data_IF_846767132308
#
_entry.id   IF_846767132308
#
_cell.length_a   1.000
_cell.length_b   1.000
_cell.length_c   1.000
_cell.angle_alpha   90.00
_cell.angle_beta   90.00
_cell.angle_gamma   90.00
#
_symmetry.space_group_name_H-M   'P 1'
#
loop_
_entity.id
_entity.type
_entity.pdbx_description
1 polymer ?
#
# COMPACT_ATOMS: atom_id res chain seq x y z
N UNK A 1 21.32 -6.41 -18.16
CA UNK A 1 20.41 -5.84 -18.87
C UNK A 1 19.04 -5.98 -18.02
N UNK A 2 18.60 -4.84 -17.56
CA UNK A 2 17.32 -4.85 -16.79
C UNK A 2 16.30 -4.04 -17.43
N UNK A 3 14.74 -4.18 -17.60
CA UNK A 3 13.67 -3.46 -17.43
C UNK A 3 12.77 -3.55 -16.34
N UNK A 4 12.67 -2.87 -15.62
CA UNK A 4 12.25 -3.08 -14.45
C UNK A 4 11.14 -1.85 -14.21
N UNK A 5 9.45 -2.75 -13.67
CA UNK A 5 8.49 -1.92 -13.47
C UNK A 5 7.16 -2.75 -13.07
N UNK A 6 6.15 -1.94 -13.62
CA UNK A 6 4.88 -2.60 -13.05
C UNK A 6 3.89 -3.17 -14.06
N UNK A 7 3.22 -3.82 -13.99
CA UNK A 7 2.06 -3.50 -15.35
C UNK A 7 0.78 -2.77 -14.14
N UNK A 8 -0.26 -2.59 -15.01
CA UNK A 8 -1.77 -2.57 -14.65
C UNK A 8 -2.19 -2.47 -13.12
N UNK A 9 -3.12 -2.55 -12.14
CA UNK A 9 -3.72 -2.79 -11.23
C UNK A 9 -5.05 -3.21 -11.69
N UNK A 10 -5.69 -3.07 -12.97
CA UNK A 10 -6.90 -3.31 -13.58
C UNK A 10 -6.29 -3.88 -14.79
N UNK A 11 -6.82 -5.52 -14.68
CA UNK A 11 -6.58 -6.64 -15.72
C UNK A 11 -7.11 -6.15 -17.20
N UNK A 12 -8.02 -5.10 -17.07
CA UNK A 12 -8.63 -4.72 -18.48
C UNK A 12 -7.60 -3.73 -19.68
N UNK A 13 -6.87 -3.32 -18.45
CA UNK A 13 -5.74 -2.42 -19.36
C UNK A 13 -4.24 -3.57 -19.68
N UNK A 14 -4.32 -4.43 -19.12
CA UNK A 14 -3.00 -5.55 -19.44
C UNK A 14 -3.44 -5.76 -20.39
N UNK A 15 -4.77 -6.50 -20.53
CA UNK A 15 -5.34 -7.27 -21.62
C UNK A 15 -5.06 -6.53 -23.09
N UNK A 16 -5.72 -5.28 -22.96
CA UNK A 16 -5.52 -4.18 -23.89
C UNK A 16 -3.24 -4.20 -24.25
N UNK A 17 -3.14 -3.81 -23.43
CA UNK A 17 -1.49 -3.31 -23.57
C UNK A 17 -0.65 -4.41 -23.66
N UNK A 18 -0.39 -5.11 -22.51
CA UNK A 18 0.70 -6.22 -21.80
C UNK A 18 0.58 -6.46 -20.75
N UNK A 19 0.69 -8.13 -20.22
CA UNK A 19 1.16 -8.37 -18.85
C UNK A 19 2.90 -8.33 -18.37
N UNK A 20 3.48 -7.97 -19.95
CA UNK A 20 5.11 -7.72 -19.36
C UNK A 20 5.57 -6.33 -19.80
N UNK A 21 4.52 -5.54 -19.92
CA UNK A 21 4.45 -4.30 -20.36
C UNK A 21 5.21 -3.11 -18.68
N UNK A 22 5.65 -2.80 -18.74
CA UNK A 22 6.46 -1.49 -17.45
C UNK A 22 5.34 -0.19 -18.07
N UNK A 23 4.50 0.05 -17.34
CA UNK A 23 3.41 0.92 -17.56
C UNK A 23 3.92 2.40 -17.66
N UNK A 24 3.88 3.47 -18.17
CA UNK A 24 4.61 4.65 -18.55
C UNK A 24 4.52 5.27 -17.09
N UNK A 25 2.95 5.88 -16.80
CA UNK A 25 2.39 6.59 -15.44
C UNK A 25 3.34 6.07 -14.57
N UNK A 26 3.05 4.80 -14.04
CA UNK A 26 3.59 4.32 -12.70
C UNK A 26 5.08 4.45 -12.92
N UNK A 27 5.37 4.49 -14.23
CA UNK A 27 7.00 4.43 -14.54
C UNK A 27 7.72 3.30 -14.47
N UNK A 28 9.38 3.37 -15.15
CA UNK A 28 9.97 1.90 -14.99
C UNK A 28 11.42 2.98 -15.55
N UNK A 29 12.05 1.51 -14.93
CA UNK A 29 13.37 2.20 -15.21
C UNK A 29 14.16 1.00 -16.17
N UNK A 30 14.98 1.40 -16.85
CA UNK A 30 15.82 0.12 -17.63
C UNK A 30 18.01 0.81 -17.55
N UNK A 31 18.06 -0.22 -16.94
CA UNK A 31 19.87 -0.32 -16.74
C UNK A 31 20.64 -0.02 -18.26
N UNK A 32 21.41 0.48 -17.66
CA UNK A 32 22.75 1.34 -18.75
C UNK A 32 22.85 0.84 -20.14
N UNK A 33 23.41 -0.43 -19.48
CA UNK A 33 23.44 -1.06 -21.14
C UNK A 33 22.28 -1.58 -21.62
N UNK A 34 21.03 -1.57 -21.06
CA UNK A 34 19.64 -1.93 -22.10
C UNK A 34 19.53 -0.80 -22.95
N UNK A 35 19.65 0.35 -22.26
CA UNK A 35 19.78 1.76 -23.10
C UNK A 35 20.60 1.88 -24.11
N UNK A 36 21.96 1.50 -24.01
CA UNK A 36 23.12 1.20 -24.78
C UNK A 36 22.81 0.72 -26.12
N UNK A 37 21.86 -0.62 -26.21
CA UNK A 37 21.43 -1.10 -27.32
C UNK A 37 20.05 -0.69 -27.83
N UNK A 38 19.18 0.18 -27.07
CA UNK A 38 17.89 0.65 -27.51
C UNK A 38 18.31 1.70 -27.95
N UNK A 39 19.29 2.41 -27.90
CA UNK A 39 19.31 3.71 -28.88
C UNK A 39 19.49 3.32 -29.84
N UNK A 40 20.16 2.31 -30.29
CA UNK A 40 20.88 1.70 -31.70
C UNK A 40 19.69 1.22 -32.40
N UNK A 41 18.54 0.83 -32.12
CA UNK A 41 16.90 0.19 -32.67
C UNK A 41 16.52 1.34 -32.89
N UNK A 42 16.28 2.20 -31.75
CA UNK A 42 14.76 2.76 -31.31
C UNK A 42 14.13 3.61 -32.59
N UNK A 43 15.10 4.01 -33.64
CA UNK A 43 14.01 5.05 -34.62
C UNK A 43 13.29 3.70 -35.69
N UNK A 44 13.92 2.87 -35.66
CA UNK A 44 13.26 1.85 -36.61
C UNK A 44 12.31 1.06 -35.94
N UNK A 45 12.44 1.16 -34.61
CA UNK A 45 11.35 0.51 -33.65
C UNK A 45 10.35 1.02 -33.47
N UNK A 46 10.22 2.05 -33.40
CA UNK A 46 9.33 3.28 -33.14
C UNK A 46 8.05 2.96 -34.39
N UNK A 47 8.62 3.10 -35.63
CA UNK A 47 8.46 2.90 -37.02
C UNK A 47 7.49 1.46 -37.51
N UNK A 48 7.88 0.14 -36.73
CA UNK A 48 7.67 -0.98 -36.70
C UNK A 48 6.21 -0.84 -35.78
N UNK A 49 6.03 0.05 -34.55
CA UNK A 49 5.40 -0.02 -33.55
C UNK A 49 4.67 1.08 -33.83
N UNK A 50 4.52 1.76 -34.54
CA UNK A 50 3.90 3.57 -34.83
C UNK A 50 2.02 3.40 -34.72
N UNK A 51 1.62 2.28 -34.82
CA UNK A 51 0.58 1.82 -34.60
C UNK A 51 -0.22 1.51 -33.48
N UNK A 52 0.81 1.40 -32.00
CA UNK A 52 0.97 1.27 -30.69
C UNK A 52 -0.21 2.65 -29.85
N UNK A 53 -0.37 2.23 -29.02
CA UNK A 53 -1.53 3.87 -28.25
C UNK A 53 -0.28 4.82 -27.67
N UNK A 54 0.41 3.91 -26.75
CA UNK A 54 1.18 4.43 -25.33
C UNK A 54 2.70 4.86 -26.12
N UNK A 55 3.35 5.42 -25.63
CA UNK A 55 5.19 5.35 -25.61
C UNK A 55 5.71 4.38 -25.15
N UNK A 56 4.99 4.09 -23.81
CA UNK A 56 5.64 3.20 -23.42
C UNK A 56 5.13 1.53 -23.55
N UNK A 57 4.17 1.39 -24.63
CA UNK A 57 3.98 0.05 -25.57
C UNK A 57 4.87 0.16 -26.22
N UNK A 58 5.28 0.98 -27.03
CA UNK A 58 6.26 1.13 -27.98
C UNK A 58 7.73 0.85 -27.53
N UNK A 59 7.65 1.58 -26.19
CA UNK A 59 9.19 0.82 -26.06
C UNK A 59 9.57 -0.39 -25.04
N UNK A 60 8.45 -1.03 -25.11
CA UNK A 60 8.31 -2.22 -24.44
C UNK A 60 8.47 -3.44 -26.13
N UNK A 61 7.37 -3.16 -26.75
CA UNK A 61 8.28 -3.83 -27.99
C UNK A 61 9.45 -3.47 -28.55
N UNK A 62 10.17 -2.65 -28.50
CA UNK A 62 11.50 -1.80 -28.90
C UNK A 62 12.24 -3.26 -27.81
N UNK A 63 12.36 -3.41 -26.37
CA UNK A 63 13.15 -4.26 -25.11
C UNK A 63 12.12 -5.73 -25.82
N UNK A 64 11.27 -5.94 -26.07
CA UNK A 64 10.72 -7.38 -26.92
C UNK A 64 11.76 -7.80 -28.24
N UNK A 65 12.49 -6.75 -28.70
CA UNK A 65 13.01 -6.72 -30.08
C UNK A 65 14.43 -7.22 -29.34
N UNK A 66 14.84 -6.52 -28.60
CA UNK A 66 16.15 -6.96 -27.74
C UNK A 66 16.48 -8.13 -27.07
N UNK A 67 14.90 -8.25 -26.73
CA UNK A 67 15.01 -9.86 -25.83
C UNK A 67 14.70 -9.71 -24.10
N UNK A 68 14.45 -8.55 -23.64
CA UNK A 68 15.02 -7.80 -22.28
C UNK A 68 13.64 -8.20 -21.73
N UNK A 69 13.03 -9.28 -20.97
CA UNK A 69 11.70 -9.09 -20.56
C UNK A 69 11.69 -8.04 -19.06
N UNK A 70 10.42 -7.53 -18.94
CA UNK A 70 9.84 -7.08 -17.69
C UNK A 70 10.14 -8.01 -16.38
N UNK A 71 11.28 -6.94 -15.64
CA UNK A 71 11.04 -7.23 -14.17
C UNK A 71 10.57 -6.80 -13.24
N UNK A 72 9.39 -7.19 -12.37
CA UNK A 72 8.35 -6.63 -11.60
C UNK A 72 8.70 -6.55 -10.44
N UNK A 73 8.57 -5.27 -10.35
CA UNK A 73 8.20 -4.60 -8.90
C UNK A 73 7.55 -3.71 -8.26
N UNK A 74 7.03 -4.75 -7.83
CA UNK A 74 4.97 -4.32 -7.23
C UNK A 74 5.11 -2.82 -6.42
N UNK A 75 6.41 -1.91 -6.25
CA UNK A 75 6.32 -0.41 -6.04
C UNK A 75 5.94 0.48 -6.70
N UNK A 76 5.70 0.38 -7.76
CA UNK A 76 5.46 1.05 -9.33
C UNK A 76 3.80 0.95 -9.61
N UNK A 77 3.14 1.98 -9.62
CA UNK A 77 2.01 1.88 -9.02
C UNK A 77 1.52 3.19 -10.74
N UNK A 78 0.62 2.22 -11.55
CA UNK A 78 -0.29 3.21 -12.65
C UNK A 78 -1.47 3.51 -11.70
N UNK A 79 -1.93 3.25 -10.63
CA UNK A 79 -2.97 3.71 -10.26
C UNK A 79 -4.66 3.83 -11.20
N UNK A 80 -4.90 2.79 -12.07
CA UNK A 80 -5.34 2.40 -12.57
C UNK A 80 -6.71 1.62 -12.14
N UNK A 81 -7.29 2.97 -11.28
CA UNK A 81 -8.10 2.38 -10.42
C UNK A 81 -9.33 3.19 -11.05
N UNK A 82 -10.85 3.57 -10.39
CA UNK A 82 -11.25 4.31 -10.03
C UNK A 82 -11.91 4.86 -8.58
N UNK A 83 -12.47 5.57 -8.07
CA UNK A 83 -12.85 5.79 -6.66
C UNK A 83 -11.77 5.98 -5.67
N UNK A 84 -12.21 5.03 -4.63
CA UNK A 84 -11.36 5.46 -2.95
C UNK A 84 -9.69 4.12 -2.92
N UNK A 85 -9.15 5.03 -3.56
CA UNK A 85 -7.91 4.05 -3.04
C UNK A 85 -7.32 3.08 -1.93
N UNK A 86 -8.11 3.91 -0.85
CA UNK A 86 -7.28 3.29 0.24
C UNK A 86 -7.49 1.78 0.90
N UNK A 87 -8.01 1.04 0.31
CA UNK A 87 -7.65 -0.52 0.18
C UNK A 87 -6.33 -0.94 -0.54
N UNK A 88 -6.63 -0.43 -1.33
CA UNK A 88 -4.96 -0.12 -2.47
C UNK A 88 -3.50 -0.10 -1.61
N UNK A 89 -3.92 1.31 -0.69
CA UNK A 89 -3.07 1.61 0.19
C UNK A 89 -2.21 1.10 1.54
N UNK A 90 -3.37 0.57 1.79
CA UNK A 90 -3.53 -0.06 3.09
C UNK A 90 -3.17 -1.28 3.67
N UNK A 91 -3.32 -1.79 2.20
CA UNK A 91 -2.68 -3.31 2.10
C UNK A 91 -1.86 -3.51 1.01
N UNK A 92 -0.66 -2.38 0.68
CA UNK A 92 0.53 -1.83 -0.08
C UNK A 92 1.59 -3.40 0.25
N UNK A 93 1.53 -4.16 -1.21
CA UNK A 93 2.70 -5.49 -0.94
C UNK A 93 3.91 -5.26 -0.21
N UNK A 94 4.56 -6.09 0.33
CA UNK A 94 5.73 -5.74 0.93
C UNK A 94 6.76 -5.76 -0.10
N UNK A 95 6.88 -4.33 -0.38
CA UNK A 95 7.72 -3.68 -1.41
C UNK A 95 8.04 -2.33 -1.28
N UNK A 96 9.14 -1.83 -1.79
CA UNK A 96 9.12 -0.10 -1.56
C UNK A 96 8.52 0.72 -2.17
N UNK A 97 7.68 1.33 -2.06
CA UNK A 97 6.44 2.37 -2.81
C UNK A 97 7.68 3.35 -3.47
N UNK A 98 7.38 2.83 -4.39
CA UNK A 98 8.29 3.66 -5.71
C UNK A 98 7.62 4.89 -6.51
N UNK A 99 5.96 4.45 -7.19
CA UNK A 99 5.76 5.64 -7.63
C UNK A 99 4.12 5.39 -7.74
N UNK A 100 3.18 6.40 -7.52
CA UNK A 100 2.18 6.57 -7.72
C UNK A 100 1.85 7.46 -8.77
N UNK A 101 0.62 7.12 -9.82
CA UNK A 101 0.33 7.86 -10.76
C UNK A 101 -1.36 8.01 -11.21
N UNK A 102 -1.65 8.83 -11.50
CA UNK A 102 -3.57 9.25 -11.48
C UNK A 102 -3.93 9.52 -10.11
N UNK A 103 -3.14 10.17 -9.54
CA UNK A 103 -3.86 10.29 -8.35
C UNK A 103 -5.15 11.57 -8.39
N UNK A 104 -5.17 12.52 -9.16
CA UNK A 104 -6.31 13.22 -9.95
C UNK A 104 -7.91 12.48 -10.22
N UNK A 105 -7.61 11.38 -10.99
CA UNK A 105 -8.52 10.00 -10.93
C UNK A 105 -9.15 9.83 -10.34
N UNK A 106 -8.62 9.45 -8.61
CA UNK A 106 -8.89 9.02 -7.58
C UNK A 106 -9.69 10.01 -6.37
N UNK A 107 -10.38 9.24 -5.61
CA UNK A 107 -10.31 10.01 -4.08
C UNK A 107 -9.19 10.21 -3.76
N UNK A 108 -9.36 11.34 -2.62
CA UNK A 108 -8.49 11.83 -1.93
C UNK A 108 -8.19 11.02 -1.27
N UNK A 109 -6.23 11.04 -1.07
CA UNK A 109 -5.87 9.45 0.32
C UNK A 109 -6.03 9.83 1.62
N UNK A 110 -6.44 10.84 1.93
CA UNK A 110 -6.93 11.31 3.61
C UNK A 110 -8.57 11.86 3.32
N UNK A 111 -9.34 11.56 4.14
CA UNK A 111 -10.94 12.04 4.14
C UNK A 111 -10.66 13.71 4.80
N UNK A 112 -11.59 14.18 4.35
CA UNK A 112 -11.81 16.10 4.42
C UNK A 112 -10.29 16.44 3.89
N UNK A 113 -9.60 16.25 3.06
CA UNK A 113 -8.64 16.88 2.21
C UNK A 113 -8.90 16.93 1.05
N UNK A 114 -8.41 18.03 0.26
CA UNK A 114 -8.28 18.03 -0.87
C UNK A 114 -7.27 17.25 -1.71
N UNK A 115 -6.65 16.96 -3.18
CA UNK A 115 -5.96 16.48 -3.55
C UNK A 115 -4.47 16.13 -3.21
N UNK A 116 -3.91 18.04 -3.40
CA UNK A 116 -2.98 18.37 -3.17
C UNK A 116 -2.31 18.04 -1.66
N UNK A 117 -3.19 18.67 -0.80
CA UNK A 117 -3.04 17.97 0.61
C UNK A 117 -3.01 16.87 1.37
N UNK A 118 -3.76 16.21 0.59
CA UNK A 118 -3.94 15.05 0.94
C UNK A 118 -2.52 14.46 0.58
N UNK A 119 -2.01 14.46 -0.86
CA UNK A 119 -1.04 14.05 -0.94
C UNK A 119 0.56 14.44 -0.19
N UNK A 120 0.57 15.69 0.07
CA UNK A 120 1.43 16.51 0.62
C UNK A 120 1.38 16.12 2.18
N UNK A 121 0.49 15.40 2.74
CA UNK A 121 -0.02 14.65 4.20
C UNK A 121 0.99 13.31 3.87
N UNK A 122 1.00 12.60 2.71
CA UNK A 122 1.82 11.01 2.90
C UNK A 122 2.69 11.38 2.71
N UNK A 123 3.56 12.33 1.72
CA UNK A 123 4.77 12.85 1.58
C UNK A 123 5.31 13.52 2.92
N UNK A 124 4.68 13.73 3.99
CA UNK A 124 5.29 14.38 5.11
C UNK A 124 5.94 13.02 5.96
N UNK A 125 5.01 11.78 5.72
CA UNK A 125 5.42 10.84 6.31
C UNK A 125 6.68 9.98 5.51
N UNK A 126 6.58 9.94 4.28
CA UNK A 126 7.62 9.81 3.20
C UNK A 126 9.23 10.20 4.13
N UNK A 127 8.72 11.35 4.00
CA UNK A 127 10.41 12.79 4.10
C UNK A 127 10.81 11.91 5.85
N UNK A 128 10.41 11.17 6.25
CA UNK A 128 10.52 10.91 7.54
C UNK A 128 10.89 9.07 7.96
N UNK A 129 10.50 8.60 7.02
CA UNK A 129 11.28 7.03 6.98
C UNK A 129 10.55 6.49 5.98
N UNK A 130 11.69 6.78 4.20
CA UNK A 130 10.88 6.88 2.94
C UNK A 130 11.12 5.49 2.44
N UNK A 131 11.50 4.34 3.29
CA UNK A 131 11.99 3.42 3.01
C UNK A 131 10.66 2.40 4.14
N UNK A 132 9.94 2.60 4.59
CA UNK A 132 8.85 1.97 5.39
C UNK A 132 7.34 2.54 4.66
N UNK A 133 7.30 3.68 3.95
CA UNK A 133 6.06 4.23 3.21
C UNK A 133 5.40 3.36 2.91
N UNK A 134 3.92 2.93 3.41
CA UNK A 134 2.74 2.26 3.38
C UNK A 134 3.09 0.58 3.58
N UNK A 135 4.06 0.61 4.15
CA UNK A 135 4.77 -1.20 4.54
C UNK A 135 3.98 -1.45 5.37
N UNK A 136 3.19 -2.35 5.47
CA UNK A 136 1.86 -3.29 5.87
C UNK A 136 3.00 -4.03 7.00
N UNK A 137 2.01 -4.00 8.30
CA UNK A 137 2.85 -4.68 9.65
C UNK A 137 1.11 -4.96 10.42
N UNK A 138 1.38 -6.00 10.69
CA UNK A 138 0.22 -6.50 11.69
C UNK A 138 0.85 -6.92 12.93
N UNK A 139 -0.28 -7.52 13.81
CA UNK A 139 0.04 -7.93 15.19
C UNK A 139 -1.75 -7.80 16.17
N UNK A 140 -1.15 -9.14 16.92
CA UNK A 140 -2.55 -8.78 17.95
C UNK A 140 -2.12 -8.85 19.09
N UNK A 141 -3.35 -8.19 19.86
CA UNK A 141 -3.84 -8.89 21.57
C UNK A 141 -4.31 -9.63 21.67
N UNK A 142 -3.85 -10.88 22.40
CA UNK A 142 -4.90 -11.96 22.68
C UNK A 142 -5.77 -11.27 23.79
N UNK A 143 -5.30 -10.93 24.49
CA UNK A 143 -6.10 -10.10 25.88
C UNK A 143 -7.32 -9.33 25.70
N UNK A 144 -7.00 -8.84 24.76
CA UNK A 144 -8.49 -7.78 24.18
C UNK A 144 -8.68 -8.60 22.81
N UNK A 145 -8.76 -9.79 22.13
CA UNK A 145 -9.07 -10.41 20.98
C UNK A 145 -9.12 -9.66 20.02
N UNK A 146 -7.69 -8.41 19.81
CA UNK A 146 -8.00 -7.32 18.77
C UNK A 146 -6.75 -8.00 17.38
N UNK A 147 -7.00 -7.39 16.41
CA UNK A 147 -5.59 -7.57 15.48
C UNK A 147 -5.52 -5.93 15.17
N UNK A 148 -4.50 -5.64 15.10
CA UNK A 148 -3.92 -4.40 14.80
C UNK A 148 -3.58 -4.19 13.67
N UNK A 149 -3.57 -3.70 11.85
CA UNK A 149 -3.12 -3.86 11.26
C UNK A 149 -2.18 -2.08 10.93
N UNK A 150 -1.71 -2.24 9.94
CA UNK A 150 -0.94 -0.65 10.03
C UNK A 150 -0.29 -0.58 8.83
N UNK A 151 -0.66 0.35 7.96
CA UNK A 151 -0.09 0.91 6.71
C UNK A 151 0.47 2.02 7.27
N UNK A 152 2.27 2.13 7.44
CA UNK A 152 2.96 3.12 8.15
C UNK A 152 2.85 4.31 7.08
N UNK A 153 2.83 5.25 8.06
CA UNK A 153 2.31 6.74 7.05
C UNK A 153 1.26 6.91 6.26
N UNK A 154 -0.24 6.20 6.57
CA UNK A 154 -1.23 6.71 5.82
C UNK A 154 -2.41 6.00 6.88
N UNK A 155 -2.43 4.44 7.21
CA UNK A 155 -3.97 4.46 8.28
C UNK A 155 -3.40 3.11 9.30
N UNK A 156 -4.23 2.66 10.21
CA UNK A 156 -3.93 1.69 11.13
C UNK A 156 -5.60 1.53 11.12
N UNK A 157 -5.97 0.02 11.58
CA UNK A 157 -7.11 -0.82 11.27
C UNK A 157 -6.85 -1.87 12.63
N UNK A 158 -8.27 -1.37 13.60
CA UNK A 158 -9.00 -1.89 14.49
C UNK A 158 -9.40 -2.91 14.55
N UNK A 159 -9.64 -4.57 14.40
CA UNK A 159 -10.17 -5.26 14.66
C UNK A 159 -10.90 -5.92 16.05
N UNK A 160 -12.27 -6.17 15.89
CA UNK A 160 -12.70 -6.35 17.03
C UNK A 160 -12.25 -8.26 17.75
N UNK A 161 -11.50 -8.71 16.36
CA UNK A 161 -11.42 -10.31 16.64
C UNK A 161 -10.12 -10.52 16.08
N UNK A 162 -9.31 -11.55 16.20
CA UNK A 162 -8.03 -12.61 15.88
C UNK A 162 -8.18 -12.80 14.61
N UNK A 163 -8.11 -11.48 13.25
CA UNK A 163 -8.17 -11.83 11.93
C UNK A 163 -6.84 -12.84 11.64
N UNK A 164 -7.28 -13.58 10.18
CA UNK A 164 -6.30 -14.51 9.79
C UNK A 164 -4.92 -13.59 8.82
N UNK A 165 -3.93 -13.45 8.81
CA UNK A 165 -2.93 -13.07 8.40
C UNK A 165 -3.24 -12.62 6.61
N UNK A 166 -4.34 -13.42 6.43
CA UNK A 166 -4.64 -13.52 4.87
C UNK A 166 -5.67 -12.50 4.67
N UNK A 167 -6.56 -12.52 5.53
CA UNK A 167 -7.46 -11.63 5.39
C UNK A 167 -7.06 -9.81 5.80
N UNK A 168 -5.61 -9.57 6.54
CA UNK A 168 -5.34 -8.63 6.92
C UNK A 168 -4.32 -8.28 5.98
N UNK A 169 -3.87 -8.67 4.74
CA UNK A 169 -3.12 -8.80 3.92
C UNK A 169 -3.94 -8.45 2.49
N UNK A 170 -5.28 -8.62 2.32
CA UNK A 170 -6.08 -8.84 1.28
C UNK A 170 -6.93 -7.15 1.37
N UNK A 171 -6.34 -6.16 -0.05
CA UNK A 171 -6.78 -5.09 -0.25
C UNK A 171 -8.48 -5.25 0.10
N UNK A 172 -9.21 -4.34 0.91
CA UNK A 172 -10.46 -4.14 0.80
C UNK A 172 -10.97 -3.38 -0.53
N UNK A 173 -12.05 -4.12 -1.20
CA UNK A 173 -12.49 -3.64 -2.35
C UNK A 173 -13.20 -2.02 -2.14
N UNK A 174 -12.72 -1.08 -2.27
CA UNK A 174 -12.60 0.34 -2.00
C UNK A 174 -13.17 1.11 -3.37
N UNK A 175 -12.30 0.71 -4.08
CA UNK A 175 -11.82 1.11 -5.52
C UNK A 175 -13.09 -0.09 -6.80
N UNK A 176 -13.10 0.64 -8.30
CA UNK A 176 -13.25 0.00 -9.19
C UNK A 176 -12.41 0.07 -10.28
N UNK A 177 -12.43 -0.56 -11.40
CA UNK A 177 -11.57 -0.96 -12.20
C UNK A 177 -11.57 0.29 -13.23
N UNK A 178 -10.09 0.38 -13.86
CA UNK A 178 -10.56 1.61 -14.93
C UNK A 178 -11.19 2.10 -15.96
N UNK A 179 -11.78 0.67 -16.74
CA UNK A 179 -12.28 1.41 -17.81
C UNK A 179 -13.62 0.98 -18.12
N UNK A 180 -13.86 -0.02 -16.79
CA UNK A 180 -15.66 -0.93 -17.14
C UNK A 180 -16.08 -0.27 -15.72
N UNK A 181 -15.42 0.48 -14.76
CA UNK A 181 -15.69 0.71 -13.44
C UNK A 181 -16.38 -0.18 -13.13
N UNK A 182 -16.21 -1.78 -13.26
CA UNK A 182 -16.69 -3.01 -12.59
C UNK A 182 -15.68 -3.17 -11.02
N UNK A 183 -16.45 -3.92 -10.54
CA UNK A 183 -15.52 -4.48 -8.86
C UNK A 183 -14.59 -5.00 -9.25
N UNK A 184 -14.41 -5.76 -10.65
CA UNK A 184 -13.98 -7.47 -10.55
C UNK A 184 -13.33 -6.73 -12.06
N UNK A 185 -12.02 -7.49 -12.71
CA UNK A 185 -10.88 -7.94 -12.04
C UNK A 185 -9.88 -7.43 -12.08
N UNK A 186 -9.14 -7.38 -11.06
CA UNK A 186 -7.70 -6.50 -10.93
C UNK A 186 -6.80 -7.66 -10.68
N UNK A 187 -5.25 -7.16 -10.81
CA UNK A 187 -3.79 -7.99 -11.05
C UNK A 187 -3.82 -8.92 -9.35
N UNK A 188 -4.43 -8.65 -8.68
CA UNK A 188 -4.40 -8.99 -7.07
C UNK A 188 -6.07 -9.15 -6.36
N UNK A 189 -5.59 -10.13 -5.33
CA UNK A 189 -6.54 -10.11 -4.50
C UNK A 189 -7.20 -8.92 -3.68
N UNK A 190 -8.78 -9.09 -3.82
CA UNK A 190 -9.38 -7.77 -3.14
C UNK A 190 -10.28 -8.84 -2.27
N UNK A 191 -11.37 -7.90 -1.26
CA UNK A 191 -12.21 -8.33 -0.07
C UNK A 191 -13.38 -7.36 -0.40
N UNK A 192 -14.54 -7.96 -0.15
CA UNK A 192 -15.39 -6.71 -0.05
C UNK A 192 -15.53 -6.33 1.38
N UNK A 193 -15.49 -5.45 1.66
CA UNK A 193 -16.02 -4.34 3.08
C UNK A 193 -17.29 -5.17 3.88
N UNK A 194 -17.75 -5.65 4.86
CA UNK A 194 -18.87 -6.03 5.44
C UNK A 194 -19.97 -5.06 5.58
N UNK A 195 -21.47 -5.74 5.27
CA UNK A 195 -22.11 -4.56 5.83
C UNK A 195 -22.57 -5.08 7.03
N UNK A 196 -21.88 -5.13 7.61
CA UNK A 196 -22.45 -5.42 9.00
C UNK A 196 -21.32 -4.19 9.89
N UNK A 197 -21.17 -3.21 10.59
CA UNK A 197 -20.68 -2.17 11.35
C UNK A 197 -19.90 -3.16 11.83
N UNK A 198 -20.11 -3.80 12.75
CA UNK A 198 -19.35 -4.69 14.04
C UNK A 198 -18.28 -5.84 13.58
N UNK A 199 -18.45 -6.21 12.31
CA UNK A 199 -17.44 -6.60 10.96
C UNK A 199 -16.38 -5.76 11.03
N UNK A 200 -16.48 -5.02 10.88
CA UNK A 200 -15.43 -3.71 10.05
C UNK A 200 -14.51 -3.57 11.30
N UNK A 201 -13.28 -3.45 10.54
CA UNK A 201 -12.65 -2.83 11.77
C UNK A 201 -12.80 -0.79 11.80
N UNK A 202 -12.41 -0.52 13.03
CA UNK A 202 -12.22 0.63 13.41
C UNK A 202 -10.84 1.23 12.50
N UNK A 203 -10.86 2.53 11.81
CA UNK A 203 -9.96 2.84 10.89
C UNK A 203 -9.23 4.38 11.58
N UNK A 204 -8.22 4.50 11.54
CA UNK A 204 -7.22 5.77 11.80
C UNK A 204 -6.73 5.91 10.72
N UNK A 205 -6.88 7.74 10.70
CA UNK A 205 -5.56 7.86 9.44
C UNK A 205 -4.49 8.58 10.36
N UNK A 206 -3.40 8.93 9.44
CA UNK A 206 -2.41 9.62 10.19
C UNK A 206 -3.07 11.05 9.95
N UNK A 207 -2.57 11.43 11.33
CA UNK A 207 -2.51 12.63 12.12
C UNK A 207 -1.15 13.71 11.97
N UNK A 208 -0.29 12.65 12.64
CA UNK A 208 1.10 13.48 12.85
C UNK A 208 2.46 12.62 12.56
N UNK A 209 3.39 12.98 12.26
CA UNK A 209 4.73 12.05 11.99
C UNK A 209 5.45 13.15 13.23
N UNK A 210 6.32 12.28 13.71
CA UNK A 210 7.39 12.56 14.85
C UNK A 210 8.48 11.90 14.41
N UNK A 211 9.89 12.48 14.42
CA UNK A 211 10.94 11.96 15.50
C UNK A 211 11.02 12.29 16.74
N UNK A 212 11.67 10.94 17.24
CA UNK A 212 11.51 10.81 18.21
C UNK A 212 13.38 10.56 18.68
N UNK A 213 14.01 10.87 19.05
CA UNK A 213 15.31 10.77 19.69
C UNK A 213 16.58 10.55 18.27
N UNK A 214 17.60 9.73 18.32
CA UNK A 214 18.12 9.38 16.73
C UNK A 214 17.69 8.16 16.16
N UNK A 215 16.65 8.27 15.39
CA UNK A 215 16.44 7.13 13.95
C UNK A 215 15.53 6.27 15.08
N UNK A 216 14.66 6.85 15.69
CA UNK A 216 13.27 6.88 16.08
C UNK A 216 12.09 7.24 15.09
N UNK A 217 10.55 6.67 14.95
CA UNK A 217 9.95 7.71 14.43
C UNK A 217 8.57 7.27 14.81
N UNK A 218 8.10 8.24 15.62
CA UNK A 218 6.71 7.87 16.41
C UNK A 218 5.38 8.82 15.37
N UNK A 219 4.50 8.04 14.69
CA UNK A 219 3.40 8.20 14.05
C UNK A 219 2.20 8.34 15.26
N UNK A 220 1.39 9.65 14.83
CA UNK A 220 -0.06 9.03 15.17
C UNK A 220 -1.27 9.29 14.25
N UNK A 221 -2.21 8.48 15.04
CA UNK A 221 -3.26 8.20 13.23
C UNK A 221 -4.68 8.54 14.30
N UNK A 222 -5.62 9.30 14.28
CA UNK A 222 -6.17 9.58 14.46
C UNK A 222 -7.81 9.30 13.83
N UNK A 223 -8.74 8.99 14.90
CA UNK A 223 -10.23 7.69 14.46
C UNK A 223 -10.52 8.66 13.68
N UNK A 224 -11.06 8.03 12.34
CA UNK A 224 -12.15 8.41 11.51
C UNK A 224 -13.46 7.75 12.05
N UNK A 225 -14.63 9.17 12.40
CA UNK A 225 -15.75 8.97 12.63
C UNK A 225 -16.60 8.75 11.06
N UNK A 226 -17.53 7.95 10.68
CA UNK A 226 -17.72 7.94 9.76
C UNK A 226 -19.06 8.57 9.67
N UNK A 227 -19.35 9.36 9.29
CA UNK A 227 -20.86 10.44 9.51
C UNK A 227 -22.02 10.14 9.90
N UNK A 228 -22.40 8.62 9.23
CA UNK A 228 -23.30 7.60 8.93
C UNK A 228 -23.51 7.00 10.70
N UNK A 229 -24.57 7.48 11.31
CA UNK A 229 -24.64 6.63 12.68
C UNK A 229 -25.14 5.16 12.74
N UNK A 230 -24.49 4.57 11.90
CA UNK A 230 -24.44 2.84 11.77
C UNK A 230 -23.09 2.40 12.34
N UNK A 231 -23.00 2.91 13.38
CA UNK A 231 -22.36 2.61 15.01
C UNK A 231 -22.78 0.55 15.14
N UNK A 232 -21.69 -0.38 15.78
CA UNK A 232 -21.76 -1.02 16.11
C UNK A 232 -22.29 -1.18 17.66
N UNK A 233 -23.46 -1.66 17.63
CA UNK A 233 -23.85 -1.64 19.57
C UNK A 233 -23.60 -2.95 19.88
N UNK A 234 -22.51 -3.48 19.50
CA UNK A 234 -22.27 -4.70 20.15
C UNK A 234 -21.32 -4.09 21.77
N UNK A 235 -21.17 -5.06 22.61
CA UNK A 235 -20.71 -4.50 24.00
C UNK A 235 -18.94 -5.01 23.48
N UNK A 236 -18.95 -6.05 23.20
CA UNK A 236 -17.38 -6.60 22.78
C UNK A 236 -16.41 -5.38 21.63
N UNK A 237 -17.19 -4.54 21.39
CA UNK A 237 -17.02 -4.06 20.29
C UNK A 237 -16.80 -2.29 20.55
N UNK A 238 -17.41 -1.71 21.87
CA UNK A 238 -17.32 -1.11 22.57
C UNK A 238 -15.73 -0.50 23.15
N UNK A 239 -15.06 -1.24 23.37
CA UNK A 239 -13.70 -0.85 23.74
C UNK A 239 -13.00 -0.40 22.67
N UNK A 240 -13.05 -0.76 21.21
CA UNK A 240 -12.43 -0.25 20.18
C UNK A 240 -12.89 1.06 20.04
N UNK A 241 -13.97 1.26 19.88
CA UNK A 241 -14.74 3.00 19.85
C UNK A 241 -14.36 3.62 21.22
N UNK A 242 -13.77 3.15 21.83
CA UNK A 242 -12.87 4.14 23.16
C UNK A 242 -11.62 4.34 23.05
N UNK A 243 -10.79 4.07 21.78
CA UNK A 243 -9.55 4.50 21.14
C UNK A 243 -9.86 5.80 20.19
N UNK A 244 -9.85 6.63 20.44
CA UNK A 244 -9.54 7.97 19.85
C UNK A 244 -8.21 7.88 18.98
N UNK A 245 -6.87 7.39 19.14
CA UNK A 245 -5.81 7.32 18.57
C UNK A 245 -4.95 6.34 18.90
N UNK A 246 -3.94 6.32 17.38
CA UNK A 246 -3.10 5.01 17.73
C UNK A 246 -1.53 5.34 17.05
N UNK A 247 -0.82 4.99 18.56
CA UNK A 247 0.65 5.70 18.69
C UNK A 247 1.42 4.57 17.89
N UNK A 248 2.02 4.33 16.80
CA UNK A 248 2.97 3.65 16.34
C UNK A 248 4.35 4.10 16.32
N UNK A 249 5.40 3.32 17.36
CA UNK A 249 6.77 3.57 17.12
C UNK A 249 7.23 2.20 16.52
N UNK A 250 8.22 3.26 15.78
CA UNK A 250 9.61 2.53 14.71
C UNK A 250 10.88 3.13 14.54
N UNK A 251 11.82 1.77 15.21
CA UNK A 251 13.67 2.51 14.52
C UNK A 251 13.03 2.72 12.70
N UNK A 252 13.78 3.93 12.30
CA UNK A 252 13.81 4.11 10.98
C UNK A 252 14.48 3.06 10.16
N UNK A 253 13.76 2.62 9.14
CA UNK A 253 14.11 1.75 8.25
C UNK A 253 15.47 1.94 7.04
N UNK A 254 16.06 1.42 7.21
CA UNK A 254 17.32 1.36 6.70
C UNK A 254 17.17 0.83 5.09
N UNK A 255 17.79 1.32 4.37
CA UNK A 255 17.47 0.78 2.90
C UNK A 255 18.32 -0.52 2.25
N UNK A 256 18.89 -0.94 3.31
CA UNK A 256 20.06 -2.42 2.99
C UNK A 256 19.11 -3.26 3.15
N UNK A 257 17.62 -3.41 4.10
CA UNK A 257 17.41 -4.36 4.33
C UNK A 257 16.08 -4.50 2.67
N UNK A 258 16.19 -3.48 2.12
CA UNK A 258 15.62 -3.92 0.53
C UNK A 258 16.55 -4.37 -0.07
N UNK A 259 17.68 -4.89 0.08
CA UNK A 259 18.57 -5.83 -0.93
C UNK A 259 18.59 -7.02 0.31
N UNK A 260 17.60 -7.42 1.20
CA UNK A 260 17.51 -8.58 1.63
C UNK A 260 16.03 -9.77 0.95
N UNK A 261 15.53 -10.69 1.24
CA UNK A 261 14.74 -11.52 0.69
C UNK A 261 13.13 -10.48 1.19
N UNK A 262 12.01 -9.87 0.47
CA UNK A 262 11.15 -9.38 1.12
C UNK A 262 10.67 -9.40 2.11
N UNK A 263 10.61 -9.56 3.09
CA UNK A 263 9.70 -9.85 4.69
C UNK A 263 9.24 -8.79 5.25
N UNK A 264 7.44 -8.57 5.52
CA UNK A 264 6.61 -7.64 6.73
C UNK A 264 7.89 -8.06 7.56
N UNK A 265 7.99 -6.10 8.41
CA UNK A 265 8.12 -6.28 9.63
C UNK A 265 6.98 -6.93 10.53
N UNK A 266 7.75 -6.84 11.86
CA UNK A 266 6.39 -7.30 12.81
C UNK A 266 6.80 -6.55 13.99
N UNK A 267 5.19 -6.38 14.90
CA UNK A 267 4.22 -5.50 15.64
C UNK A 267 4.21 -6.20 16.66
N UNK A 268 4.01 -5.63 17.93
CA UNK A 268 3.51 -6.15 18.69
C UNK A 268 2.81 -4.48 19.88
N UNK A 269 1.76 -4.64 20.57
CA UNK A 269 1.28 -3.88 22.01
C UNK A 269 1.69 -3.64 22.75
N UNK A 270 2.23 -2.10 22.89
CA UNK A 270 3.06 -2.53 24.33
C UNK A 270 2.32 -1.69 25.13
N UNK A 271 0.89 -1.33 25.19
CA UNK A 271 0.06 -1.10 26.33
C UNK A 271 -0.73 -1.87 26.54
N UNK A 272 -0.60 -2.90 26.83
CA UNK A 272 -1.67 -4.46 26.70
C UNK A 272 -2.56 -4.27 27.86
N UNK A 273 -1.87 -3.44 29.18
CA UNK A 273 -2.90 -3.70 30.53
C UNK A 273 -3.78 -2.57 31.01
N UNK A 274 -4.06 -1.43 30.02
CA UNK A 274 -5.51 -0.59 30.36
C UNK A 274 -5.36 -0.08 28.70
N UNK A 275 -7.00 -0.31 29.05
CA UNK A 275 -7.92 0.16 27.87
C UNK A 275 -7.70 1.90 28.01
N UNK A 276 -6.87 2.25 27.44
CA UNK A 276 -6.21 3.98 27.20
C UNK A 276 -6.95 4.02 26.30
N UNK A 277 -7.64 5.58 26.22
CA UNK A 277 -7.80 6.27 24.97
C UNK A 277 -6.57 5.94 23.35
N UNK A 278 -5.84 5.45 23.45
CA UNK A 278 -4.69 5.20 22.84
C UNK A 278 -3.89 4.14 22.57
N UNK A 279 -4.10 3.15 21.62
CA UNK A 279 -2.98 1.93 21.88
C UNK A 279 -1.76 2.73 21.20
N UNK A 280 -0.52 1.63 21.98
CA UNK A 280 0.93 1.97 21.15
C UNK A 280 1.12 0.42 20.54
N UNK A 281 2.25 0.84 19.46
CA UNK A 281 2.19 -0.24 18.54
C UNK A 281 3.68 -0.17 18.88
N UNK A 282 4.31 -0.67 18.59
CA UNK A 282 6.12 -0.76 17.92
C UNK A 282 5.82 -1.84 16.84
N UNK A 283 6.82 -1.51 15.76
CA UNK A 283 7.37 -2.11 14.59
C UNK A 283 8.78 -2.22 14.93
N UNK A 284 9.08 -3.35 14.77
CA UNK A 284 10.86 -4.10 14.93
C UNK A 284 10.54 -5.12 13.60
N UNK A 285 12.36 -5.13 13.76
CA UNK A 285 12.54 -6.47 12.97
C UNK A 285 11.76 -7.63 13.82
N UNK A 286 11.29 -8.90 12.61
CA UNK A 286 11.05 -10.59 13.14
C UNK A 286 12.03 -11.10 14.02
N UNK A 287 12.05 -11.34 15.16
CA UNK A 287 12.73 -12.26 15.65
C UNK A 287 13.03 -13.58 15.01
N UNK A 288 14.13 -14.66 15.03
CA UNK A 288 14.02 -16.01 14.31
C UNK A 288 12.96 -16.90 14.78
N UNK A 289 12.57 -17.34 13.94
CA UNK A 289 11.22 -18.26 13.83
C UNK A 289 10.11 -17.68 14.41
N UNK A 290 9.87 -16.07 14.10
CA UNK A 290 8.74 -15.27 14.98
C UNK A 290 7.62 -15.77 13.87
N UNK A 291 6.61 -16.20 13.71
CA UNK A 291 5.27 -15.99 13.10
C UNK A 291 4.33 -14.63 14.40
N UNK A 292 3.99 -13.41 13.54
CA UNK A 292 3.33 -12.81 14.52
C UNK A 292 1.58 -13.46 14.67
N UNK A 293 1.77 -14.48 13.62
CA UNK A 293 0.26 -15.17 14.44
C UNK A 293 0.38 -15.85 15.39
N UNK A 294 -1.10 -15.83 16.34
CA UNK A 294 -1.42 -16.23 17.98
C UNK A 294 -0.80 -18.26 17.31
N UNK A 295 -0.46 -18.88 17.78
CA UNK A 295 -0.94 -20.62 17.98
C UNK A 295 -2.05 -21.08 18.07
#
# INVERSE_FOLDING_TARGET
MFYIGSNSESVEQDLIHSYTMGYGGGGFAISYPLAAELVRVLDGCLDRYASFYGSDQKIHGCLSEIGVPLTKELGFHQVDIRGNPYGLLAAHPVAPLVSLHHLDYVQTLFPNLNQIDSLKKLISAYEKDPDRTLQHSFCYSLKRNWSVSVSWGYTVQLYPSLETAKKLETAFLTFQSWKSWSNEPFTFNTRPMSDDPCERPVVYFLDRVKRVGKGQSLTIYKRFEVESGKECNRHDYAPLLAVNFANISASTMRPDIWKLAPRRQCCEIINEANVEDVVQVEIRGCNQFESVTPP
#
